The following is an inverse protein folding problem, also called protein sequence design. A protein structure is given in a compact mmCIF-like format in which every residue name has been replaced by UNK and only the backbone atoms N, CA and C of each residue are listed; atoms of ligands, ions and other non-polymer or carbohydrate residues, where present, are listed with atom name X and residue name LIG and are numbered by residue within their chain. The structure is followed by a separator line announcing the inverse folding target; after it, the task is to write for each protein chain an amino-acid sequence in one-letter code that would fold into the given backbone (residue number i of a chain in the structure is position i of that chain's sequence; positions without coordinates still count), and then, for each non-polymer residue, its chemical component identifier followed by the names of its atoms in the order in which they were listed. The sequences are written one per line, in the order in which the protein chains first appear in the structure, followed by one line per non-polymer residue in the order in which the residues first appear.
data_IF_068707636161
#
_entry.id   IF_068707636161
#
_cell.length_a   1.000
_cell.length_b   1.000
_cell.length_c   1.000
_cell.angle_alpha   90.00
_cell.angle_beta   90.00
_cell.angle_gamma   90.00
#
_symmetry.space_group_name_H-M   'P 1'
#
loop_
_entity.id
_entity.type
_entity.pdbx_description
1 polymer ?
#
# COMPACT_ATOMS: atom_id res chain seq x y z
N UNK A 1 19.49 20.86 -35.41
CA UNK A 1 18.80 19.17 -35.78
C UNK A 1 19.06 18.38 -34.04
N UNK A 2 19.49 19.40 -33.44
CA UNK A 2 19.68 18.61 -31.86
C UNK A 2 17.95 18.60 -31.03
N UNK A 3 17.43 19.57 -31.12
CA UNK A 3 16.23 19.74 -30.69
C UNK A 3 15.25 18.99 -30.84
N UNK A 4 15.00 18.56 -32.06
CA UNK A 4 13.88 17.25 -32.58
C UNK A 4 14.28 16.41 -32.29
N UNK A 5 15.71 15.86 -31.87
CA UNK A 5 16.23 14.17 -31.27
C UNK A 5 15.99 14.46 -30.11
N UNK A 6 15.94 15.49 -29.44
CA UNK A 6 16.16 15.75 -27.65
C UNK A 6 14.41 15.69 -27.54
N UNK A 7 13.41 16.47 -28.26
CA UNK A 7 12.27 16.02 -27.72
C UNK A 7 11.80 14.80 -28.02
N UNK A 8 12.47 13.73 -29.12
CA UNK A 8 12.17 12.56 -29.26
C UNK A 8 12.46 11.58 -28.08
N UNK A 9 13.52 11.47 -27.84
CA UNK A 9 13.86 11.01 -26.64
C UNK A 9 13.23 11.27 -25.13
N UNK A 10 13.03 12.63 -24.80
CA UNK A 10 12.05 13.22 -23.73
C UNK A 10 10.45 12.20 -24.14
N UNK A 11 9.86 12.15 -24.78
CA UNK A 11 8.97 11.56 -25.22
C UNK A 11 9.14 10.04 -25.13
N UNK A 12 9.88 9.61 -25.44
CA UNK A 12 10.56 8.33 -25.85
C UNK A 12 10.62 7.35 -23.75
N UNK A 13 11.11 8.26 -23.48
CA UNK A 13 11.39 8.07 -22.15
C UNK A 13 10.20 8.40 -21.45
N UNK A 14 9.23 8.91 -21.19
CA UNK A 14 7.88 9.17 -21.07
C UNK A 14 7.14 7.96 -21.24
N UNK A 15 7.37 7.62 -22.63
CA UNK A 15 6.80 6.42 -22.68
C UNK A 15 7.03 5.19 -22.09
N UNK A 16 8.52 5.13 -21.61
CA UNK A 16 8.92 4.14 -20.97
C UNK A 16 8.82 3.82 -19.89
N UNK A 17 8.49 4.74 -18.73
CA UNK A 17 8.48 5.37 -17.44
C UNK A 17 6.68 4.74 -17.66
N UNK A 18 5.89 5.41 -18.09
CA UNK A 18 4.11 4.90 -18.46
C UNK A 18 4.60 3.49 -18.22
N UNK A 19 4.99 2.67 -19.92
CA UNK A 19 4.62 1.23 -19.30
C UNK A 19 5.61 0.57 -18.41
N UNK A 20 6.41 0.66 -17.94
CA UNK A 20 7.04 0.24 -16.61
C UNK A 20 6.16 0.51 -15.24
N UNK A 21 5.50 1.74 -15.14
CA UNK A 21 4.32 1.84 -14.01
C UNK A 21 3.16 0.91 -13.77
N UNK A 22 2.95 0.70 -15.65
CA UNK A 22 1.55 -0.12 -15.94
C UNK A 22 2.25 -1.48 -15.19
N UNK A 23 3.28 -1.42 -15.56
CA UNK A 23 3.00 -3.29 -14.97
C UNK A 23 3.47 -3.15 -13.33
N UNK A 24 2.94 -2.14 -12.95
CA UNK A 24 3.89 -2.19 -11.51
C UNK A 24 1.64 -2.19 -10.85
N UNK A 25 1.28 -2.03 -11.63
CA UNK A 25 -0.61 -1.99 -11.35
C UNK A 25 -1.01 -3.28 -10.07
N UNK A 26 -0.46 -4.57 -10.50
CA UNK A 26 -0.65 -5.39 -9.23
C UNK A 26 0.72 -6.20 -9.82
N UNK A 27 1.17 -6.71 -8.37
CA UNK A 27 2.68 -6.98 -7.91
C UNK A 27 2.50 -8.47 -6.91
N UNK A 28 3.55 -9.06 -6.34
CA UNK A 28 3.68 -9.69 -5.58
C UNK A 28 4.17 -8.83 -4.34
N UNK A 29 4.04 -9.49 -2.95
CA UNK A 29 4.72 -9.30 -1.93
C UNK A 29 6.14 -8.89 -2.33
N UNK A 30 6.80 -10.35 -2.44
CA UNK A 30 8.49 -10.68 -3.10
C UNK A 30 9.26 -9.63 -3.90
N UNK A 31 8.18 -8.47 -4.40
CA UNK A 31 8.87 -7.53 -5.78
C UNK A 31 8.52 -6.02 -5.11
N UNK A 32 8.05 -6.17 -3.68
CA UNK A 32 7.59 -5.02 -3.11
C UNK A 32 8.89 -3.82 -3.20
N UNK A 33 9.90 -4.60 -2.73
CA UNK A 33 11.02 -3.92 -2.32
C UNK A 33 11.87 -3.59 -3.37
N UNK A 34 11.85 -4.91 -4.61
CA UNK A 34 12.52 -4.40 -5.66
C UNK A 34 11.79 -2.66 -6.60
N UNK A 35 10.46 -3.02 -6.63
CA UNK A 35 9.43 -1.76 -7.11
C UNK A 35 9.93 -0.71 -6.34
N UNK A 36 9.96 -0.62 -4.95
CA UNK A 36 10.04 0.12 -4.04
C UNK A 36 11.64 1.35 -4.75
N UNK A 37 12.44 0.51 -4.70
CA UNK A 37 14.17 0.64 -4.79
C UNK A 37 13.99 1.30 -6.34
N UNK A 38 13.12 0.79 -7.01
CA UNK A 38 13.37 1.14 -8.62
C UNK A 38 12.12 2.69 -8.74
N UNK A 39 11.16 2.49 -8.09
CA UNK A 39 10.63 3.82 -7.85
C UNK A 39 11.57 4.74 -7.26
N UNK A 40 12.34 4.90 -6.00
CA UNK A 40 13.14 5.77 -5.53
C UNK A 40 14.20 6.65 -6.77
N UNK A 41 14.25 5.56 -7.20
CA UNK A 41 15.61 5.85 -8.70
C UNK A 41 14.62 6.10 -9.74
N UNK A 42 13.68 6.27 -10.27
CA UNK A 42 12.89 6.89 -11.48
C UNK A 42 12.20 8.24 -10.99
N UNK A 43 11.91 8.40 -9.18
CA UNK A 43 11.37 9.72 -8.84
C UNK A 43 13.52 10.10 -8.41
N UNK A 44 14.12 9.93 -8.49
CA UNK A 44 15.24 10.42 -8.10
C UNK A 44 15.45 11.38 -9.95
N UNK A 45 15.70 10.39 -10.67
CA UNK A 45 15.77 10.91 -12.43
C UNK A 45 14.82 11.69 -12.55
N UNK A 46 13.71 12.00 -12.39
CA UNK A 46 12.57 12.81 -12.76
C UNK A 46 13.43 14.10 -11.99
N UNK A 47 13.85 14.29 -10.54
CA UNK A 47 14.12 15.47 -10.40
C UNK A 47 15.52 16.13 -11.24
N UNK A 48 16.53 15.32 -10.99
CA UNK A 48 17.64 15.62 -11.56
C UNK A 48 17.85 15.40 -12.80
N UNK A 49 17.35 14.88 -13.65
CA UNK A 49 17.27 14.63 -15.34
C UNK A 49 16.43 15.30 -15.83
N UNK A 50 15.09 14.75 -16.13
CA UNK A 50 14.23 14.90 -16.70
C UNK A 50 13.32 16.02 -16.25
N UNK A 51 12.93 16.77 -15.15
CA UNK A 51 12.63 18.14 -14.91
C UNK A 51 13.58 19.50 -15.56
N UNK A 52 14.69 19.05 -15.12
CA UNK A 52 15.37 20.20 -15.94
C UNK A 52 15.83 19.79 -17.34
N UNK A 53 16.11 18.65 -18.20
CA UNK A 53 15.82 18.85 -19.38
C UNK A 53 14.25 19.22 -20.09
N UNK A 54 13.26 18.90 -19.43
CA UNK A 54 11.66 19.82 -19.61
C UNK A 54 11.86 21.09 -20.07
N UNK A 55 12.41 21.49 -18.66
CA UNK A 55 12.45 22.87 -18.84
C UNK A 55 13.42 23.88 -19.76
N UNK A 56 14.97 22.97 -20.28
CA UNK A 56 15.65 23.39 -21.26
C UNK A 56 15.12 23.25 -22.51
N UNK A 57 14.06 22.08 -22.41
CA UNK A 57 13.29 22.30 -24.15
C UNK A 57 12.13 23.28 -23.90
N UNK A 58 11.53 23.61 -23.08
CA UNK A 58 10.79 24.55 -22.86
C UNK A 58 11.19 25.80 -23.38
N UNK A 59 12.36 26.42 -23.02
CA UNK A 59 13.40 27.74 -23.43
C UNK A 59 13.31 27.82 -24.42
N UNK A 60 14.11 26.34 -25.27
CA UNK A 60 14.50 26.10 -26.62
C UNK A 60 13.30 26.53 -27.46
N UNK A 61 12.27 26.05 -26.91
CA UNK A 61 10.96 26.13 -27.94
C UNK A 61 10.18 26.99 -28.13
N UNK A 62 10.79 27.97 -26.90
CA UNK A 62 10.16 29.27 -27.10
C UNK A 62 10.67 30.21 -28.02
N UNK A 63 11.84 30.16 -27.83
CA UNK A 63 13.22 30.89 -28.80
C UNK A 63 12.58 30.42 -30.41
N UNK A 64 12.16 29.64 -30.94
CA UNK A 64 11.44 29.50 -32.22
C UNK A 64 10.95 30.48 -32.38
N UNK A 65 11.23 31.45 -33.41
CA UNK A 65 10.54 32.56 -34.21
C UNK A 65 9.62 32.40 -35.02
N UNK A 66 8.14 32.86 -35.04
CA UNK A 66 7.31 32.01 -36.20
C UNK A 66 6.90 33.46 -36.68
N UNK A 67 7.01 33.36 -38.01
CA UNK A 67 6.83 34.85 -38.96
C UNK A 67 5.59 33.74 -39.90
N UNK A 68 6.01 32.62 -40.30
CA UNK A 68 4.87 31.90 -41.40
C UNK A 68 4.73 30.55 -41.08
N UNK A 69 4.97 29.85 -39.65
CA UNK A 69 4.90 28.55 -39.19
C UNK A 69 4.61 28.46 -37.76
N UNK A 70 3.41 29.35 -37.38
CA UNK A 70 2.65 30.21 -36.06
C UNK A 70 2.15 28.83 -35.59
N UNK A 71 1.16 28.29 -36.23
CA UNK A 71 0.31 27.33 -36.15
C UNK A 71 0.78 26.12 -35.75
N UNK A 72 1.66 25.39 -36.60
CA UNK A 72 2.55 24.46 -36.58
C UNK A 72 3.31 24.24 -34.68
N UNK A 73 4.08 25.89 -34.81
CA UNK A 73 5.05 25.96 -33.61
C UNK A 73 3.84 25.84 -32.07
N UNK A 74 2.87 26.71 -32.30
CA UNK A 74 1.91 26.59 -31.24
C UNK A 74 1.19 24.77 -30.74
N UNK A 75 0.94 24.25 -32.20
CA UNK A 75 0.88 22.66 -31.79
C UNK A 75 2.19 22.16 -31.51
N UNK A 76 3.28 21.83 -31.37
CA UNK A 76 4.34 21.61 -30.71
C UNK A 76 4.58 21.70 -29.66
N UNK A 77 4.46 23.47 -28.89
CA UNK A 77 4.08 23.54 -27.85
C UNK A 77 3.09 23.23 -27.14
N UNK A 78 2.16 23.22 -27.50
CA UNK A 78 0.92 22.60 -26.69
C UNK A 78 1.09 20.78 -26.56
N UNK A 79 2.03 20.03 -27.67
CA UNK A 79 2.31 18.88 -27.39
C UNK A 79 3.19 18.44 -26.47
N UNK A 80 4.24 19.39 -26.19
CA UNK A 80 4.92 19.75 -25.17
C UNK A 80 4.72 19.46 -23.99
N UNK A 81 3.50 20.45 -24.21
CA UNK A 81 3.04 20.93 -22.31
C UNK A 81 2.52 20.02 -21.84
N UNK A 82 1.72 19.20 -22.88
CA UNK A 82 1.00 17.86 -22.47
C UNK A 82 2.06 16.44 -22.40
N UNK A 83 3.08 16.68 -22.35
CA UNK A 83 4.35 15.59 -22.07
C UNK A 83 4.71 16.12 -20.66
N UNK A 84 4.84 17.59 -20.27
CA UNK A 84 5.74 17.93 -19.29
C UNK A 84 4.43 17.40 -17.81
N UNK A 85 3.14 18.07 -18.39
CA UNK A 85 2.24 17.20 -18.02
C UNK A 85 2.20 16.07 -17.50
N UNK A 86 2.43 14.95 -18.53
CA UNK A 86 2.28 13.58 -17.92
C UNK A 86 3.34 13.14 -17.38
N UNK A 87 5.02 13.46 -17.05
CA UNK A 87 5.72 13.46 -16.44
C UNK A 87 4.96 13.88 -15.73
N UNK A 88 4.81 14.83 -14.61
CA UNK A 88 4.27 15.22 -13.48
C UNK A 88 3.39 14.48 -13.22
N UNK A 89 2.17 14.03 -13.23
CA UNK A 89 1.31 12.84 -12.92
C UNK A 89 2.06 11.37 -12.69
N UNK A 90 3.30 11.07 -13.24
CA UNK A 90 3.71 10.20 -13.51
C UNK A 90 4.44 9.79 -12.19
N UNK A 91 5.00 11.34 -12.15
CA UNK A 91 5.75 11.18 -10.69
C UNK A 91 4.92 11.59 -9.19
N UNK A 92 3.66 11.84 -9.74
CA UNK A 92 2.73 12.11 -8.60
C UNK A 92 2.38 10.42 -7.84
N UNK A 93 1.92 9.93 -9.17
CA UNK A 93 1.56 8.27 -9.17
C UNK A 93 2.46 7.08 -8.39
N UNK A 94 3.89 7.43 -8.94
CA UNK A 94 5.04 7.14 -8.40
C UNK A 94 5.09 7.39 -6.60
N UNK A 95 4.93 8.88 -6.04
CA UNK A 95 5.19 8.89 -4.80
C UNK A 95 4.36 8.29 -4.24
N UNK A 96 3.14 8.24 -4.34
CA UNK A 96 1.63 7.43 -3.92
C UNK A 96 2.11 5.79 -3.90
N UNK A 97 2.80 5.29 -5.00
CA UNK A 97 3.45 4.29 -4.75
C UNK A 97 4.17 3.61 -4.22
N UNK A 98 5.17 4.85 -4.03
CA UNK A 98 6.15 4.11 -2.79
C UNK A 98 6.26 4.25 -1.16
N UNK A 99 5.09 5.26 -0.99
CA UNK A 99 4.16 6.08 0.30
C UNK A 99 3.54 4.82 0.39
N UNK A 100 2.74 3.48 -0.36
CA UNK A 100 2.03 2.70 -0.16
C UNK A 100 2.87 1.18 0.16
N UNK A 101 3.63 1.17 -0.67
CA UNK A 101 5.02 -0.15 -0.31
C UNK A 101 5.75 0.35 0.82
N UNK A 102 6.28 1.58 1.68
CA UNK A 102 6.32 1.51 2.52
C UNK A 102 5.23 1.63 3.54
N UNK A 103 4.26 1.66 3.53
CA UNK A 103 3.16 1.44 4.74
C UNK A 103 2.86 -0.36 4.88
N UNK A 104 3.18 -0.47 3.50
CA UNK A 104 2.57 -2.31 3.25
C UNK A 104 4.01 -2.93 4.53
N UNK A 105 5.30 -2.30 3.99
CA UNK A 105 6.02 -2.96 5.25
C UNK A 105 6.22 -2.86 6.74
N UNK A 106 6.00 -1.39 6.27
CA UNK A 106 5.13 -0.94 8.15
C UNK A 106 4.49 -2.11 8.60
N UNK A 107 3.12 -2.30 7.87
CA UNK A 107 1.94 -3.51 8.36
C UNK A 107 2.55 -4.74 8.40
N UNK A 108 3.18 -4.80 7.61
CA UNK A 108 3.72 -6.68 7.07
C UNK A 108 4.80 -6.84 8.75
N UNK A 109 5.85 -5.85 9.04
CA UNK A 109 6.57 -6.18 10.10
C UNK A 109 5.44 -5.38 11.64
N UNK A 110 4.43 -4.65 11.36
CA UNK A 110 3.50 -5.14 12.29
C UNK A 110 2.97 -6.32 12.97
N UNK A 111 2.18 -7.14 12.06
CA UNK A 111 1.27 -8.37 11.69
C UNK A 111 2.92 -9.46 12.49
N UNK A 112 3.84 -9.48 11.69
CA UNK A 112 4.64 -10.69 12.15
C UNK A 112 5.01 -10.71 13.72
N UNK A 113 5.57 -9.33 14.15
CA UNK A 113 5.66 -8.87 15.61
C UNK A 113 4.72 -9.24 16.62
N UNK A 114 3.33 -8.92 16.09
CA UNK A 114 2.43 -8.92 16.58
C UNK A 114 2.26 -10.66 17.23
N UNK A 115 2.11 -11.55 16.12
CA UNK A 115 2.14 -12.94 15.68
C UNK A 115 3.32 -13.51 16.28
N UNK A 116 4.62 -13.08 16.32
CA UNK A 116 5.39 -13.51 17.26
C UNK A 116 5.17 -13.49 18.83
N UNK A 117 5.30 -12.04 19.29
CA UNK A 117 4.87 -11.41 20.48
C UNK A 117 3.64 -12.47 21.30
N UNK A 118 2.51 -12.64 20.44
CA UNK A 118 1.53 -13.32 20.95
C UNK A 118 1.51 -14.94 20.93
N UNK A 119 2.30 -15.50 20.01
CA UNK A 119 2.43 -16.82 20.16
C UNK A 119 4.09 -17.32 20.98
N UNK A 120 4.69 -16.37 21.79
CA UNK A 120 5.57 -16.26 22.64
C UNK A 120 4.76 -16.52 23.85
N UNK A 121 3.37 -15.50 24.29
CA UNK A 121 3.00 -14.87 25.49
C UNK A 121 2.24 -16.86 25.30
N UNK A 122 0.91 -17.29 24.62
CA UNK A 122 1.07 -18.77 24.57
C UNK A 122 2.06 -19.50 24.94
N UNK A 123 3.44 -19.57 24.04
CA UNK A 123 3.67 -21.01 24.91
C UNK A 123 4.63 -20.20 26.31
N UNK A 124 4.69 -19.54 26.81
CA UNK A 124 5.04 -19.14 27.93
C UNK A 124 3.81 -19.73 28.95
N UNK A 125 2.79 -19.80 28.98
CA UNK A 125 1.16 -20.21 29.62
C UNK A 125 1.32 -21.16 29.35
N UNK A 126 1.37 -22.33 28.47
CA UNK A 126 2.25 -23.60 28.13
C UNK A 126 3.00 -24.40 29.04
N UNK A 127 3.70 -23.74 29.39
CA UNK A 127 5.08 -24.22 29.78
C UNK A 127 5.06 -23.79 31.48
N UNK A 128 3.51 -23.56 31.78
CA UNK A 128 3.60 -23.58 33.31
C UNK A 128 3.93 -22.08 33.52
N UNK A 129 4.40 -21.25 33.28
CA UNK A 129 4.75 -19.66 33.86
C UNK A 129 3.48 -18.98 34.32
N UNK A 130 3.78 -18.55 35.36
CA UNK A 130 2.44 -17.66 35.97
C UNK A 130 2.14 -16.69 34.77
N UNK A 131 1.05 -16.43 33.78
CA UNK A 131 0.87 -15.68 33.02
C UNK A 131 -0.32 -15.18 33.37
N UNK A 132 -0.54 -13.51 32.81
CA UNK A 132 -1.43 -12.87 33.29
C UNK A 132 -2.67 -12.64 31.87
N UNK A 133 -3.67 -13.35 32.07
CA UNK A 133 -4.56 -13.73 31.33
C UNK A 133 -5.29 -12.26 31.19
N UNK A 134 -5.37 -11.08 31.60
CA UNK A 134 -6.00 -10.28 31.63
C UNK A 134 -4.83 -9.19 30.81
N UNK A 135 -3.42 -9.35 31.15
CA UNK A 135 -2.31 -8.89 30.03
C UNK A 135 -2.35 -9.47 28.75
N UNK A 136 -2.29 -10.69 28.33
CA UNK A 136 -2.44 -10.96 27.25
C UNK A 136 -4.02 -10.85 26.78
N UNK A 137 -5.22 -10.42 27.13
CA UNK A 137 -6.11 -9.71 26.58
C UNK A 137 -6.42 -8.73 26.29
N UNK A 138 -5.48 -7.57 27.23
CA UNK A 138 -5.30 -6.22 26.97
C UNK A 138 -3.93 -6.26 25.56
N UNK A 139 -3.39 -6.75 25.30
CA UNK A 139 -2.40 -6.86 24.34
C UNK A 139 -3.20 -7.70 23.23
N UNK A 140 -3.79 -8.32 23.25
CA UNK A 140 -4.55 -8.64 21.57
C UNK A 140 -5.60 -8.00 21.28
N UNK A 141 -6.28 -6.95 22.40
CA UNK A 141 -7.19 -5.69 21.94
C UNK A 141 -6.23 -4.87 21.39
N UNK A 142 -5.17 -4.78 21.71
CA UNK A 142 -4.20 -3.05 21.66
C UNK A 142 -3.66 -3.75 20.15
N UNK A 143 -3.30 -4.87 20.01
CA UNK A 143 -2.99 -5.74 18.70
C UNK A 143 -3.95 -5.38 17.51
N UNK A 144 -5.46 -5.78 17.87
CA UNK A 144 -6.43 -5.35 16.88
C UNK A 144 -7.07 -3.83 16.61
N UNK A 145 -6.63 -3.33 17.20
CA UNK A 145 -6.87 -1.39 17.18
C UNK A 145 -5.87 -1.10 16.26
N UNK A 146 -4.56 -1.58 16.68
CA UNK A 146 -3.63 -1.08 15.58
C UNK A 146 -3.46 -1.64 14.73
N UNK A 147 -4.04 -2.60 14.15
CA UNK A 147 -3.52 -3.53 12.40
C UNK A 147 -5.30 -2.63 12.17
N UNK A 148 -5.92 -2.62 13.03
CA UNK A 148 -7.63 -1.80 12.24
C UNK A 148 -6.72 -0.45 11.78
N UNK A 149 -6.33 0.78 12.39
CA UNK A 149 -5.41 1.84 11.84
C UNK A 149 -4.41 1.50 10.66
N UNK A 150 -3.51 0.99 10.79
CA UNK A 150 -3.04 0.56 9.72
C UNK A 150 -3.20 -0.39 8.46
N UNK A 151 -4.54 -1.46 8.86
CA UNK A 151 -5.58 -1.63 7.68
C UNK A 151 -6.06 -0.81 6.96
N UNK A 152 -6.77 0.24 7.82
CA UNK A 152 -7.24 1.57 6.99
C UNK A 152 -6.39 2.46 6.30
N UNK A 153 -5.23 3.03 7.17
CA UNK A 153 -4.44 3.88 6.03
C UNK A 153 -3.53 2.87 5.21
N UNK A 154 -3.20 1.55 4.97
CA UNK A 154 -3.04 0.60 3.82
C UNK A 154 -3.49 1.08 2.82
N UNK A 155 -5.07 1.09 3.06
CA UNK A 155 -6.16 0.71 1.71
C UNK A 155 -6.60 2.06 1.66
N UNK A 156 -6.29 2.88 2.37
CA UNK A 156 -6.07 4.19 1.51
C UNK A 156 -5.28 4.61 0.61
N UNK A 157 -3.89 4.12 1.17
CA UNK A 157 -2.34 4.11 0.24
C UNK A 157 -2.83 3.35 -0.75
N UNK A 158 -3.57 2.26 -0.70
CA UNK A 158 -3.69 1.55 -2.11
C UNK A 158 -4.38 2.12 -3.05
N UNK A 159 -5.37 2.46 -3.19
CA UNK A 159 -6.47 3.59 -3.85
C UNK A 159 -5.39 4.56 -4.38
N UNK A 160 -5.10 5.34 -3.64
CA UNK A 160 -4.06 6.41 -4.10
C UNK A 160 -3.15 6.07 -4.84
N UNK A 161 -2.50 5.05 -4.93
CA UNK A 161 -1.55 4.39 -5.95
C UNK A 161 -1.78 3.31 -6.76
N UNK A 162 -2.92 3.60 -6.98
CA UNK A 162 -3.77 2.26 -8.13
C UNK A 162 -3.02 0.87 -8.37
N UNK A 163 -2.48 0.55 -7.26
CA UNK A 163 -1.97 -0.56 -6.92
C UNK A 163 -2.30 -1.55 -5.88
N UNK A 164 -1.82 -3.34 -6.92
CA UNK A 164 -2.31 -4.12 -5.52
C UNK A 164 -1.26 -5.04 -5.21
N UNK A 165 -1.05 -5.91 -4.15
CA UNK A 165 -0.02 -6.97 -3.82
C UNK A 165 -0.82 -7.97 -3.48
N UNK A 166 -1.12 -9.09 -4.27
CA UNK A 166 -2.04 -10.02 -4.85
C UNK A 166 -1.94 -10.99 -3.54
N UNK A 167 -0.46 -11.79 -3.06
CA UNK A 167 -0.37 -12.46 -2.45
C UNK A 167 -0.60 -12.13 -0.64
N UNK A 168 -1.08 -11.11 -0.24
CA UNK A 168 -0.29 -10.02 1.29
C UNK A 168 -1.86 -9.11 1.58
N UNK A 169 -3.11 -9.70 1.36
CA UNK A 169 -4.12 -8.87 2.14
C UNK A 169 -4.21 -8.95 3.89
N UNK A 170 -4.91 -7.58 3.93
CA UNK A 170 -5.04 -7.44 5.26
C UNK A 170 -5.90 -8.39 6.04
N UNK A 171 -7.19 -9.15 5.37
CA UNK A 171 -8.03 -9.85 5.63
C UNK A 171 -7.15 -11.69 6.42
N UNK A 172 -5.85 -11.39 5.21
CA UNK A 172 -5.21 -12.98 5.50
C UNK A 172 -4.59 -12.25 6.81
N UNK A 173 -3.67 -11.57 7.61
CA UNK A 173 -3.50 -10.85 8.38
C UNK A 173 -4.36 -10.91 9.43
N UNK A 174 -5.59 -10.72 9.63
CA UNK A 174 -6.44 -10.46 10.61
C UNK A 174 -6.69 -11.91 10.85
N UNK A 175 -6.89 -12.75 9.86
CA UNK A 175 -7.04 -14.38 10.08
C UNK A 175 -6.36 -14.74 10.81
N UNK A 176 -5.05 -14.41 10.66
CA UNK A 176 -3.56 -15.26 11.24
C UNK A 176 -3.85 -15.19 12.63
N UNK A 177 -3.87 -13.97 12.62
CA UNK A 177 -3.51 -13.60 13.95
C UNK A 177 -5.15 -13.83 15.25
N UNK A 178 -6.36 -14.06 14.26
CA UNK A 178 -7.34 -14.46 15.68
C UNK A 178 -7.73 -16.06 15.56
N UNK A 179 -6.46 -16.60 14.60
CA UNK A 179 -6.63 -18.22 14.94
C UNK A 179 -5.68 -18.54 15.19
N UNK A 180 -4.73 -18.01 16.38
CA UNK A 180 -3.48 -18.22 17.12
C UNK A 180 -4.09 -19.07 17.86
N UNK A 181 -3.40 -20.23 18.96
CA UNK A 181 -4.08 -21.17 19.66
C UNK A 181 -4.36 -20.47 20.70
N UNK A 182 -5.08 -19.41 21.19
CA UNK A 182 -5.45 -19.01 22.52
C UNK A 182 -6.06 -20.30 22.79
N UNK A 183 -5.54 -20.60 24.05
CA UNK A 183 -5.99 -21.87 24.85
C UNK A 183 -6.66 -22.09 25.71
N UNK A 184 -7.76 -22.08 25.32
CA UNK A 184 -9.30 -22.13 26.56
C UNK A 184 -8.83 -23.59 27.23
N UNK A 185 -8.23 -22.93 28.23
CA UNK A 185 -7.70 -23.72 29.51
C UNK A 185 -9.59 -24.04 30.00
N UNK A 186 -9.98 -25.29 29.30
CA UNK A 186 -11.01 -25.54 30.34
C UNK A 186 -10.52 -25.68 31.82
N UNK A 187 -11.42 -25.40 32.64
CA UNK A 187 -10.72 -25.59 34.37
C UNK A 187 -10.73 -27.06 34.52
N UNK A 188 -9.91 -27.40 34.86
CA UNK A 188 -10.02 -28.89 35.44
C UNK A 188 -10.73 -28.71 36.35
N UNK A 189 -11.89 -29.70 36.13
CA UNK A 189 -13.18 -30.01 37.03
C UNK A 189 -12.43 -30.14 38.60
N UNK A 190 -12.15 -29.13 39.70
CA UNK A 190 -12.58 -29.12 40.77
C UNK A 190 -14.29 -29.24 41.00
N UNK A 191 -14.99 -29.86 41.31
CA UNK A 191 -16.20 -29.72 41.81
C UNK A 191 -17.00 -29.36 42.94
N UNK A 192 -17.48 -27.77 42.67
CA UNK A 192 -18.27 -27.12 43.27
C UNK A 192 -18.95 -26.36 42.43
N UNK A 193 -20.32 -26.52 42.46
CA UNK A 193 -21.83 -25.64 41.82
C UNK A 193 -21.34 -24.26 40.75
N UNK A 194 -22.58 -25.15 40.12
CA UNK A 194 -23.04 -24.45 38.33
C UNK A 194 -23.13 -23.41 39.29
N UNK A 195 -22.84 -21.92 38.36
CA UNK A 195 -23.53 -21.16 37.63
C UNK A 195 -22.88 -20.01 37.20
N UNK A 196 -23.04 -19.70 35.81
CA UNK A 196 -22.70 -18.32 35.24
C UNK A 196 -20.90 -18.42 34.70
N UNK A 197 -20.79 -19.30 33.49
CA UNK A 197 -19.49 -18.52 32.46
C UNK A 197 -20.31 -18.77 31.41
N UNK A 198 -21.19 -18.41 30.65
CA UNK A 198 -21.55 -18.75 29.37
C UNK A 198 -21.42 -17.25 28.38
N UNK A 199 -21.17 -16.23 28.72
CA UNK A 199 -21.31 -15.12 28.42
C UNK A 199 -20.17 -14.11 27.84
N UNK A 200 -18.67 -14.96 27.91
CA UNK A 200 -18.03 -14.54 27.29
C UNK A 200 -17.73 -14.98 25.74
N UNK A 201 -18.16 -15.77 25.04
CA UNK A 201 -17.98 -16.01 23.73
C UNK A 201 -19.00 -15.42 22.92
N UNK A 202 -20.15 -14.61 23.64
CA UNK A 202 -20.94 -14.14 22.71
C UNK A 202 -20.49 -12.54 22.80
N UNK A 203 -19.57 -11.72 23.41
CA UNK A 203 -19.41 -10.40 23.28
C UNK A 203 -18.51 -10.24 22.17
N UNK A 204 -17.41 -10.98 22.13
CA UNK A 204 -16.41 -10.76 21.10
C UNK A 204 -16.84 -11.34 19.54
N UNK A 205 -17.87 -11.98 19.45
CA UNK A 205 -18.31 -12.43 18.08
C UNK A 205 -19.17 -11.00 17.48
N UNK A 206 -20.22 -10.49 18.54
CA UNK A 206 -20.70 -8.99 17.65
C UNK A 206 -20.36 -7.66 17.51
N UNK A 207 -18.96 -7.40 18.21
CA UNK A 207 -18.22 -5.88 18.56
C UNK A 207 -17.43 -5.92 17.01
N UNK A 208 -16.86 -7.23 16.55
CA UNK A 208 -15.38 -6.97 15.35
C UNK A 208 -16.15 -6.87 14.01
N UNK A 209 -17.10 -7.54 14.32
CA UNK A 209 -18.20 -7.94 12.54
C UNK A 209 -18.82 -7.13 11.81
N UNK A 210 -19.18 -5.94 12.07
CA UNK A 210 -20.01 -4.78 11.94
C UNK A 210 -19.19 -3.53 11.28
N UNK A 211 -17.95 -3.14 11.48
CA UNK A 211 -17.05 -2.23 10.48
C UNK A 211 -16.09 -2.76 10.01
N UNK A 212 -15.65 -4.44 9.53
CA UNK A 212 -14.87 -4.31 8.98
C UNK A 212 -15.33 -5.22 7.10
N UNK A 213 -16.81 -5.26 7.58
CA UNK A 213 -17.60 -6.19 6.28
C UNK A 213 -18.26 -5.32 5.57
N UNK A 214 -18.44 -3.58 5.87
CA UNK A 214 -18.66 -2.62 4.95
C UNK A 214 -18.18 -2.10 4.40
N UNK A 215 -16.50 -2.23 4.05
CA UNK A 215 -15.53 -1.59 3.57
C UNK A 215 -14.84 -2.14 2.71
N UNK A 216 -14.55 -3.59 2.84
CA UNK A 216 -14.06 -4.44 1.50
C UNK A 216 -14.86 -5.25 0.06
N UNK A 217 -16.34 -4.68 0.72
CA UNK A 217 -17.11 -5.46 -0.86
C UNK A 217 -17.74 -4.59 -1.52
N UNK A 218 -17.04 -3.16 -2.02
CA UNK A 218 -17.78 -2.37 -2.40
C UNK A 218 -16.35 -2.48 -3.82
N UNK A 219 -15.40 -2.80 -3.91
CA UNK A 219 -14.69 -2.73 -4.85
C UNK A 219 -14.35 -3.90 -5.80
N UNK A 220 -15.57 -4.60 -6.38
CA UNK A 220 -15.59 -5.47 -7.80
C UNK A 220 -17.58 -5.81 -8.02
N UNK A 221 -17.36 -4.92 -8.87
CA UNK A 221 -18.31 -5.19 -10.10
C UNK A 221 -18.22 -3.71 -10.81
N UNK A 222 -17.77 -3.66 -12.03
CA UNK A 222 -17.73 -3.03 -13.24
C UNK A 222 -17.34 -4.29 -14.02
N UNK A 223 -18.57 -5.12 -14.23
CA UNK A 223 -19.19 -5.63 -15.91
C UNK A 223 -19.65 -4.73 -17.10
N UNK A 224 -18.54 -4.54 -17.67
CA UNK A 224 -19.64 -4.48 -19.75
C UNK A 224 -17.78 -4.65 -20.17
N UNK A 225 -18.03 -5.27 -21.61
CA UNK A 225 -19.69 -5.49 -21.93
C UNK A 225 -19.60 -7.45 -21.90
#
# INVERSE_FOLDING_TARGET
MDLFARLQRFYETIVAIKNENTAWNTISSSQAQDVHDRLDELLSRIETEYAPEANTLCAQIETVQASFFQLECDRVKEKFRLLVMQLNKLADLMAKRKLFLLKFEEFQKFVKNAEANLLGSIRDASEGKQVDMQRITNEMTCVFDKLNVLGDELAECQVGANMTITDATITDAVTRIRNLPLFTFEARECHHSYQRISSLNIVFYHHVNFSFLINCDAVTIKKVP
#
